data_IF_216504232130
#
_entry.id   IF_216504232130
#
_cell.length_a   1.000
_cell.length_b   1.000
_cell.length_c   1.000
_cell.angle_alpha   90.00
_cell.angle_beta   90.00
_cell.angle_gamma   90.00
#
_symmetry.space_group_name_H-M   'P 1'
#
loop_
_entity.id
_entity.type
_entity.pdbx_description
1 polymer ?
#
# COMPACT_ATOMS: atom_id res chain seq x y z
N UNK A 1 -8.42 18.37 -20.65
CA UNK A 1 -7.73 18.30 -21.91
C UNK A 1 -6.96 17.29 -22.31
N UNK A 2 -5.92 17.71 -21.88
CA UNK A 2 -4.46 17.09 -21.32
C UNK A 2 -4.40 15.66 -20.37
N UNK A 3 -5.34 16.40 -19.10
CA UNK A 3 -5.42 15.00 -18.48
C UNK A 3 -6.68 14.08 -18.33
N UNK A 4 -7.35 14.21 -19.32
CA UNK A 4 -8.48 13.57 -19.61
C UNK A 4 -8.09 12.87 -20.78
N UNK A 5 -7.38 12.70 -21.42
CA UNK A 5 -6.75 12.39 -22.72
C UNK A 5 -5.92 11.29 -22.28
N UNK A 6 -5.31 11.73 -21.42
CA UNK A 6 -3.95 10.37 -20.31
C UNK A 6 -4.49 9.47 -19.50
N UNK A 7 -5.88 10.14 -19.18
CA UNK A 7 -6.59 9.26 -17.82
C UNK A 7 -7.86 8.51 -19.46
N UNK A 8 -8.10 8.56 -20.53
CA UNK A 8 -9.13 8.06 -21.74
C UNK A 8 -7.74 6.57 -22.02
N UNK A 9 -6.48 7.11 -22.31
CA UNK A 9 -5.25 6.30 -22.37
C UNK A 9 -4.88 5.29 -21.54
N UNK A 10 -5.20 5.62 -20.38
CA UNK A 10 -4.90 5.04 -19.37
C UNK A 10 -5.60 3.60 -18.93
N UNK A 11 -6.87 4.11 -19.33
CA UNK A 11 -8.00 2.87 -19.55
C UNK A 11 -8.20 1.76 -20.35
N UNK A 12 -7.40 2.20 -21.61
CA UNK A 12 -7.46 1.73 -22.94
C UNK A 12 -6.41 0.19 -22.70
N UNK A 13 -7.23 -0.92 -23.18
CA UNK A 13 -5.85 -2.40 -22.71
C UNK A 13 -5.35 -2.72 -24.01
N UNK A 14 -5.91 -1.68 -25.41
CA UNK A 14 -5.19 -1.75 -26.34
C UNK A 14 -3.92 -1.26 -26.21
N UNK A 15 -3.64 0.11 -25.65
CA UNK A 15 -2.78 0.98 -25.39
C UNK A 15 -1.84 0.29 -24.22
N UNK A 16 -2.40 0.07 -23.12
CA UNK A 16 -1.58 -0.87 -22.30
C UNK A 16 -0.85 -1.86 -23.18
N UNK A 17 -1.41 -2.22 -23.55
CA UNK A 17 -0.57 -3.80 -24.55
C UNK A 17 0.32 -3.66 -25.14
N UNK A 18 0.09 -2.02 -26.16
CA UNK A 18 1.55 -1.30 -26.94
C UNK A 18 2.15 -1.02 -26.05
N UNK A 19 2.15 0.02 -24.99
CA UNK A 19 3.25 0.58 -23.85
C UNK A 19 4.16 -0.43 -22.95
N UNK A 20 3.48 -1.59 -22.81
CA UNK A 20 4.13 -2.79 -21.96
C UNK A 20 5.08 -3.41 -22.91
N UNK A 21 4.90 -3.20 -24.49
CA UNK A 21 5.94 -3.74 -25.39
C UNK A 21 6.67 -3.24 -25.86
N UNK A 22 6.61 -1.77 -25.39
CA UNK A 22 7.65 -0.88 -26.36
C UNK A 22 8.97 -0.61 -25.15
N UNK A 23 10.37 -0.74 -25.92
CA UNK A 23 11.92 -1.02 -24.60
C UNK A 23 11.25 0.16 -23.69
N UNK A 24 11.10 1.76 -24.75
CA UNK A 24 11.04 2.80 -24.05
C UNK A 24 10.36 2.64 -23.00
N UNK A 25 8.88 2.23 -22.53
CA UNK A 25 8.08 2.62 -21.47
C UNK A 25 8.28 1.81 -20.48
N UNK A 26 9.05 0.34 -21.11
CA UNK A 26 9.75 -0.28 -19.50
C UNK A 26 11.21 0.43 -19.43
N UNK A 27 11.84 1.46 -19.77
CA UNK A 27 12.80 2.23 -19.16
C UNK A 27 12.33 2.54 -18.43
N UNK A 28 11.25 3.75 -18.90
CA UNK A 28 10.68 4.82 -18.33
C UNK A 28 9.90 4.06 -16.57
N UNK A 29 8.85 2.88 -17.07
CA UNK A 29 8.07 2.53 -16.08
C UNK A 29 9.17 1.79 -14.91
N UNK A 30 10.47 0.91 -15.18
CA UNK A 30 11.51 0.87 -14.17
C UNK A 30 12.33 1.72 -13.33
N UNK A 31 12.08 3.25 -13.82
CA UNK A 31 12.19 4.69 -12.70
C UNK A 31 11.14 4.56 -11.54
N UNK A 32 10.04 3.72 -11.81
CA UNK A 32 8.81 4.20 -10.86
C UNK A 32 8.55 2.48 -9.88
N UNK A 33 8.69 1.13 -10.80
CA UNK A 33 8.27 0.24 -10.62
C UNK A 33 9.59 -0.35 -10.57
N UNK A 34 10.02 -1.58 -9.34
CA UNK A 34 11.10 -1.83 -8.92
C UNK A 34 11.24 -3.65 -10.11
N UNK A 35 10.44 -3.93 -10.60
CA UNK A 35 9.93 -5.25 -11.22
C UNK A 35 8.60 -5.59 -10.88
N UNK A 36 9.01 -7.01 -11.77
CA UNK A 36 7.53 -7.63 -11.80
C UNK A 36 7.66 -8.80 -10.63
N UNK A 37 9.18 -9.63 -10.11
CA UNK A 37 9.47 -10.49 -9.39
C UNK A 37 9.98 -9.86 -7.71
N UNK A 38 9.57 -10.65 -6.86
CA UNK A 38 10.26 -10.40 -5.66
C UNK A 38 11.99 -10.07 -5.75
N UNK A 39 12.81 -11.26 -7.00
CA UNK A 39 13.99 -11.25 -6.50
C UNK A 39 14.84 -9.20 -7.35
N UNK A 40 13.85 -9.05 -8.60
CA UNK A 40 13.93 -7.59 -9.03
C UNK A 40 13.83 -6.52 -7.81
N UNK A 41 12.75 -6.75 -7.06
CA UNK A 41 12.58 -5.66 -5.48
C UNK A 41 13.88 -6.05 -4.58
N UNK A 42 13.92 -7.03 -4.46
CA UNK A 42 15.29 -7.14 -3.58
C UNK A 42 16.37 -6.37 -3.87
N UNK A 43 16.84 -6.98 -5.49
CA UNK A 43 17.97 -5.73 -6.05
C UNK A 43 17.64 -4.77 -5.80
N UNK A 44 17.01 -3.82 -5.89
CA UNK A 44 16.79 -2.22 -5.83
C UNK A 44 16.47 -1.78 -4.86
N UNK A 45 16.16 -2.81 -3.80
CA UNK A 45 17.00 -2.57 -2.55
C UNK A 45 17.93 -2.45 -2.14
N UNK A 46 18.93 -3.81 -2.09
CA UNK A 46 20.48 -3.37 -2.03
C UNK A 46 20.66 -2.50 -2.79
N UNK A 47 20.41 -1.94 -3.72
CA UNK A 47 21.46 -1.16 -4.64
C UNK A 47 20.78 0.42 -4.06
N UNK A 48 19.52 1.16 -3.13
CA UNK A 48 19.38 1.83 -2.59
C UNK A 48 19.75 1.52 -0.70
N UNK A 49 19.68 0.40 -0.54
CA UNK A 49 20.39 0.55 0.58
C UNK A 49 22.26 0.88 0.36
N UNK A 50 22.94 0.59 -0.40
CA UNK A 50 24.24 0.52 -0.96
C UNK A 50 24.13 2.51 -0.84
N UNK A 51 23.36 3.15 -1.01
CA UNK A 51 23.66 4.60 -0.96
C UNK A 51 22.58 5.35 0.31
N UNK A 52 22.73 4.30 1.40
CA UNK A 52 22.40 4.35 2.64
C UNK A 52 21.07 5.33 2.62
N UNK A 53 19.42 4.49 1.39
CA UNK A 53 18.47 4.73 1.86
C UNK A 53 17.70 3.94 2.42
N UNK A 54 16.57 3.76 3.24
CA UNK A 54 15.52 2.80 3.14
C UNK A 54 14.23 2.82 2.70
N UNK A 55 13.88 1.79 2.52
CA UNK A 55 12.53 1.94 1.36
C UNK A 55 11.61 1.15 2.26
N UNK A 56 10.27 0.89 1.32
CA UNK A 56 8.75 0.49 2.10
C UNK A 56 8.67 -0.25 0.53
N UNK A 57 8.54 -1.20 0.74
CA UNK A 57 7.93 -2.27 -0.23
C UNK A 57 6.33 -2.49 -0.28
N UNK A 58 5.57 -2.15 -1.69
CA UNK A 58 4.26 -2.36 -1.60
C UNK A 58 4.38 -3.56 -3.07
N UNK A 59 3.41 -4.64 -3.10
CA UNK A 59 3.06 -5.27 -4.06
C UNK A 59 1.96 -4.99 -4.52
N UNK A 60 2.00 -4.80 -5.97
CA UNK A 60 0.64 -3.71 -6.59
C UNK A 60 -0.21 -4.67 -6.85
N UNK A 61 -1.29 -4.15 -6.12
CA UNK A 61 -2.39 -4.82 -6.50
C UNK A 61 -3.49 -4.41 -5.45
N UNK A 62 -4.78 -4.17 -6.01
CA UNK A 62 -5.67 -3.80 -5.38
C UNK A 62 -7.79 -4.58 -5.64
N UNK A 63 -8.52 -4.03 -5.11
CA UNK A 63 -10.10 -4.81 -5.16
C UNK A 63 -10.16 -6.53 -5.78
N UNK A 64 -9.63 -7.33 -4.84
CA UNK A 64 -9.88 -8.54 -4.93
C UNK A 64 -11.55 -8.73 -4.69
N UNK A 65 -11.55 -10.00 -5.53
CA UNK A 65 -13.16 -10.46 -5.45
C UNK A 65 -13.65 -11.41 -4.83
N UNK A 66 -12.33 -12.28 -4.16
CA UNK A 66 -12.67 -13.66 -3.49
C UNK A 66 -11.65 -13.39 -2.62
N UNK A 67 -12.22 -14.35 -1.72
CA UNK A 67 -11.54 -14.57 -0.11
C UNK A 67 -10.26 -15.44 -0.47
N UNK A 68 -10.15 -16.13 -1.92
CA UNK A 68 -8.63 -17.15 -1.66
C UNK A 68 -7.97 -15.92 -3.16
N UNK A 69 -8.51 -14.77 -3.58
CA UNK A 69 -7.68 -13.98 -4.17
C UNK A 69 -6.77 -13.10 -2.91
N UNK A 70 -7.76 -12.71 -1.83
CA UNK A 70 -7.13 -12.26 -0.92
C UNK A 70 -6.03 -12.83 0.34
N UNK A 71 -6.56 -14.38 0.63
CA UNK A 71 -5.39 -15.26 1.23
C UNK A 71 -4.19 -15.02 0.42
N UNK A 72 -4.18 -15.39 -1.13
CA UNK A 72 -3.12 -15.42 -2.12
C UNK A 72 -2.34 -13.83 -1.55
N UNK A 73 -2.62 -13.00 -1.83
CA UNK A 73 -2.09 -11.49 -1.94
C UNK A 73 -1.53 -11.97 -0.33
N UNK A 74 -2.48 -11.66 0.98
CA UNK A 74 -1.51 -11.79 2.17
C UNK A 74 -0.52 -12.76 2.15
N UNK A 75 -0.43 -14.07 1.89
CA UNK A 75 0.65 -14.77 1.03
C UNK A 75 1.89 -14.23 0.38
N UNK A 76 1.51 -13.71 -0.33
CA UNK A 76 2.65 -12.44 -1.21
C UNK A 76 3.52 -12.18 -0.22
N UNK A 77 2.75 -10.87 0.99
CA UNK A 77 3.30 -10.26 1.51
C UNK A 77 4.17 -11.07 2.46
N UNK A 78 3.48 -12.25 3.00
CA UNK A 78 4.17 -13.17 4.07
C UNK A 78 5.98 -13.45 3.39
N UNK A 79 5.89 -14.14 2.34
CA UNK A 79 6.97 -14.11 1.28
C UNK A 79 7.86 -13.12 1.12
N UNK A 80 7.02 -11.86 1.05
CA UNK A 80 8.09 -10.58 0.58
C UNK A 80 8.63 -10.40 1.91
N UNK A 81 8.11 -10.32 3.03
CA UNK A 81 9.07 -10.33 4.53
C UNK A 81 9.96 -11.03 4.35
N UNK A 82 9.87 -12.81 4.43
CA UNK A 82 10.74 -13.64 4.67
C UNK A 82 12.01 -13.11 3.56
N UNK A 83 11.92 -12.58 2.57
CA UNK A 83 12.72 -12.38 1.24
C UNK A 83 13.60 -11.65 1.79
N UNK A 84 12.69 -10.19 2.20
CA UNK A 84 13.55 -8.95 3.55
C UNK A 84 14.22 -9.31 4.15
N UNK A 85 14.08 -10.33 4.92
CA UNK A 85 14.44 -10.96 6.16
C UNK A 85 15.68 -11.84 5.42
N UNK A 86 15.35 -12.72 4.80
CA UNK A 86 16.94 -13.11 4.44
C UNK A 86 17.83 -11.97 3.73
N UNK A 87 17.28 -11.25 3.08
CA UNK A 87 18.50 -9.99 2.71
C UNK A 87 19.02 -9.46 3.13
N UNK A 88 18.46 -9.22 4.94
CA UNK A 88 18.93 -8.62 5.86
C UNK A 88 19.21 -7.22 5.66
N UNK A 89 18.05 -6.47 5.12
CA UNK A 89 17.97 -5.49 4.25
C UNK A 89 16.52 -4.36 5.95
N UNK A 90 17.29 -3.29 5.85
CA UNK A 90 16.29 -2.47 7.08
C UNK A 90 14.62 -1.89 6.09
N UNK A 91 14.10 -2.90 5.91
CA UNK A 91 12.97 -1.78 4.97
C UNK A 91 11.05 -2.47 5.62
N UNK A 92 10.45 -2.48 5.39
CA UNK A 92 9.29 -3.00 5.84
C UNK A 92 8.09 -2.47 4.57
N UNK A 93 7.28 -3.27 4.81
CA UNK A 93 5.61 -3.32 4.13
C UNK A 93 4.69 -2.17 3.91
N UNK A 94 4.27 -1.90 2.51
CA UNK A 94 3.29 -1.01 2.64
C UNK A 94 1.86 -1.77 2.02
N UNK A 95 0.70 -1.77 2.04
CA UNK A 95 -0.48 -2.99 1.85
C UNK A 95 -1.85 -2.07 1.61
N UNK A 96 -2.73 -2.31 0.87
CA UNK A 96 -4.00 -1.94 0.55
C UNK A 96 -5.19 -2.67 1.24
N UNK A 97 -6.17 -2.49 2.14
CA UNK A 97 -6.72 -3.22 3.22
C UNK A 97 -8.09 -4.01 2.15
N UNK A 98 -8.03 -3.41 0.62
CA UNK A 98 -8.91 -3.99 -0.67
C UNK A 98 -7.98 -5.00 -1.30
N UNK A 99 -6.87 -5.18 -0.75
CA UNK A 99 -6.17 -6.35 -1.40
C UNK A 99 -5.79 -7.50 -0.69
N UNK A 100 -6.47 -6.97 0.37
CA UNK A 100 -6.74 -7.65 1.61
C UNK A 100 -8.52 -8.27 1.63
N UNK A 101 -9.37 -8.21 1.05
CA UNK A 101 -10.05 -8.25 1.20
C UNK A 101 -10.94 -7.64 1.72
N UNK A 102 -10.76 -6.34 1.76
CA UNK A 102 -12.36 -5.50 2.52
C UNK A 102 -13.03 -5.22 1.91
N UNK A 103 -13.46 -5.11 1.07
CA UNK A 103 -14.77 -5.65 -0.04
C UNK A 103 -15.94 -6.86 0.07
N UNK A 104 -14.95 -7.82 1.06
CA UNK A 104 -15.48 -9.13 0.90
C UNK A 104 -15.69 -8.70 2.58
N UNK A 105 -15.62 -8.15 3.30
CA UNK A 105 -15.49 -7.81 5.02
C UNK A 105 -14.45 -7.42 6.20
N UNK A 106 -14.89 -6.96 6.89
CA UNK A 106 -13.65 -6.21 7.66
C UNK A 106 -12.88 -7.20 8.23
N UNK A 107 -13.91 -8.15 9.12
CA UNK A 107 -13.42 -9.59 9.47
C UNK A 107 -12.46 -10.21 8.75
N UNK A 108 -12.61 -10.14 7.17
CA UNK A 108 -11.96 -10.87 6.63
C UNK A 108 -10.27 -10.17 6.49
N UNK A 109 -10.33 -8.62 5.76
CA UNK A 109 -9.17 -7.81 5.89
C UNK A 109 -8.13 -7.77 7.38
N UNK A 110 -8.99 -7.65 8.25
CA UNK A 110 -8.34 -7.99 9.43
C UNK A 110 -7.91 -9.06 10.25
N UNK A 111 -8.09 -9.88 9.71
CA UNK A 111 -7.85 -11.47 9.65
C UNK A 111 -6.55 -11.86 8.91
N UNK A 112 -6.68 -10.83 7.70
CA UNK A 112 -5.15 -11.25 6.99
C UNK A 112 -4.42 -10.06 7.03
N UNK A 113 -4.57 -8.78 7.73
CA UNK A 113 -3.26 -8.00 8.00
C UNK A 113 -3.16 -8.31 9.54
N UNK A 114 -4.11 -9.07 10.26
CA UNK A 114 -3.28 -9.90 11.69
C UNK A 114 -1.88 -10.69 11.47
N UNK A 115 -2.30 -11.42 10.04
CA UNK A 115 -1.41 -12.43 9.60
C UNK A 115 0.34 -11.54 9.77
N UNK A 116 -0.52 -10.86 8.94
CA UNK A 116 1.28 -9.66 8.19
C UNK A 116 1.48 -9.41 9.08
N UNK A 117 0.97 -8.57 10.28
CA UNK A 117 1.66 -8.16 11.48
C UNK A 117 2.24 -9.14 12.44
N UNK A 118 1.57 -9.94 12.57
CA UNK A 118 2.42 -11.05 14.12
C UNK A 118 3.52 -11.17 12.98
N UNK A 119 3.85 -11.66 11.44
CA UNK A 119 5.03 -11.38 10.74
C UNK A 119 6.11 -10.91 10.86
N UNK A 120 5.89 -9.75 10.55
CA UNK A 120 6.41 -8.13 10.78
C UNK A 120 6.67 -8.07 12.28
N UNK A 121 5.78 -8.10 13.07
CA UNK A 121 6.61 -8.15 14.50
C UNK A 121 7.22 -8.90 14.80
N UNK A 122 7.44 -10.82 14.79
CA UNK A 122 8.50 -11.22 15.00
C UNK A 122 10.16 -10.91 14.09
N UNK A 123 9.70 -10.31 13.08
CA UNK A 123 11.24 -9.64 12.66
C UNK A 123 11.17 -8.14 12.86
N UNK A 124 10.48 -7.82 14.03
CA UNK A 124 10.67 -6.45 14.46
C UNK A 124 10.75 -5.30 13.52
N UNK A 125 9.58 -5.72 12.63
CA UNK A 125 9.58 -4.48 11.37
C UNK A 125 8.20 -4.36 10.94
N UNK A 126 7.34 -3.02 10.48
CA UNK A 126 6.53 -2.65 10.09
C UNK A 126 5.86 -2.59 9.47
N UNK A 127 4.69 -2.44 9.05
CA UNK A 127 3.61 -2.75 8.65
C UNK A 127 2.71 -1.15 8.47
N UNK A 128 2.73 -0.84 6.85
CA UNK A 128 2.16 0.41 6.58
C UNK A 128 0.40 -0.04 5.76
N UNK A 129 -0.17 0.48 6.63
CA UNK A 129 -1.79 0.28 6.15
C UNK A 129 -2.15 1.81 5.14
N UNK A 130 -1.74 1.93 3.58
CA UNK A 130 -2.15 2.72 2.84
C UNK A 130 -3.31 2.98 2.44
N UNK A 131 -3.44 4.42 2.94
CA UNK A 131 -5.07 5.24 2.32
C UNK A 131 -5.61 5.02 1.13
N UNK A 132 -7.01 4.90 0.62
CA UNK A 132 -7.11 4.71 -0.47
C UNK A 132 -8.19 5.83 -0.67
N UNK A 133 -9.24 5.72 -1.97
CA UNK A 133 -10.16 7.00 -1.86
C UNK A 133 -11.24 6.80 -0.73
N UNK A 134 -11.60 7.97 -0.53
CA UNK A 134 -12.73 8.49 0.26
C UNK A 134 -13.55 7.75 0.81
N UNK A 135 -14.45 6.50 -0.17
CA UNK A 135 -15.15 5.52 0.11
C UNK A 135 -14.55 4.38 1.08
N UNK A 136 -13.23 4.22 1.34
CA UNK A 136 -12.96 3.31 1.66
C UNK A 136 -12.35 3.95 3.27
N UNK A 137 -11.62 5.43 3.48
CA UNK A 137 -11.42 5.47 4.76
C UNK A 137 -11.56 5.73 5.91
N UNK A 138 -13.19 5.71 6.30
CA UNK A 138 -13.70 4.67 7.44
C UNK A 138 -13.32 3.82 7.58
N UNK A 139 -13.71 2.83 6.98
CA UNK A 139 -13.01 0.93 6.64
C UNK A 139 -11.85 0.79 7.56
N UNK A 140 -11.04 1.56 6.28
CA UNK A 140 -9.29 1.85 6.60
C UNK A 140 -9.21 2.08 7.94
N UNK A 141 -9.27 2.61 8.90
CA UNK A 141 -9.13 3.62 10.14
C UNK A 141 -10.06 2.83 11.27
N UNK A 142 -11.02 2.52 10.68
CA UNK A 142 -11.91 1.10 12.08
C UNK A 142 -10.63 0.13 12.30
N UNK A 143 -10.39 -0.78 10.94
CA UNK A 143 -9.71 -1.59 10.94
C UNK A 143 -7.67 -1.58 11.55
N UNK A 144 -7.58 -0.34 11.43
CA UNK A 144 -5.77 0.31 11.83
C UNK A 144 -6.27 0.25 13.25
N UNK A 145 -7.61 0.85 13.46
CA UNK A 145 -7.61 0.99 15.23
C UNK A 145 -7.67 -0.56 16.10
N UNK A 146 -8.54 -1.61 14.98
CA UNK A 146 -8.93 -2.39 15.91
C UNK A 146 -7.48 -3.38 15.95
N UNK A 147 -6.44 -3.34 15.30
CA UNK A 147 -5.02 -3.52 15.16
C UNK A 147 -4.70 -3.09 16.31
N UNK A 148 -4.75 -1.92 16.13
CA UNK A 148 -3.86 -1.20 17.47
C UNK A 148 -4.58 -1.76 18.81
N UNK A 149 -5.90 -2.10 19.08
CA UNK A 149 -6.32 -2.21 19.94
C UNK A 149 -6.04 -4.04 20.06
N UNK A 150 -5.80 -4.50 19.68
CA UNK A 150 -5.15 -6.35 19.57
C UNK A 150 -3.89 -5.86 19.78
N UNK A 151 -3.29 -4.94 20.38
CA UNK A 151 -1.57 -5.08 20.78
C UNK A 151 -0.91 -5.05 19.45
N UNK A 152 -1.21 -4.60 17.89
CA UNK A 152 0.22 -4.34 17.25
C UNK A 152 0.54 -2.90 16.92
N UNK A 153 1.70 -2.50 17.74
CA UNK A 153 2.53 -1.56 17.67
C UNK A 153 3.70 -1.26 16.63
N UNK A 154 3.55 -2.45 15.62
CA UNK A 154 4.20 -2.33 14.55
C UNK A 154 3.39 -1.89 13.51
N UNK A 155 2.31 -1.49 13.32
CA UNK A 155 1.50 -1.03 12.34
C UNK A 155 1.75 0.92 12.72
N UNK A 156 1.35 1.65 11.22
CA UNK A 156 0.86 2.93 11.08
C UNK A 156 0.12 3.04 9.32
N UNK A 157 -0.75 4.09 9.86
CA UNK A 157 -1.27 4.27 8.40
C UNK A 157 -0.84 5.16 7.32
N UNK A 158 -1.78 6.02 6.51
CA UNK A 158 -1.43 7.12 5.37
C UNK A 158 -2.29 7.79 5.70
N UNK A 159 -2.54 9.46 5.42
CA UNK A 159 -3.57 10.53 5.71
C UNK A 159 -3.18 11.08 4.17
N UNK A 160 -4.13 11.73 3.70
CA UNK A 160 -3.97 12.14 2.48
C UNK A 160 -4.49 13.80 2.91
N UNK A 161 -3.48 14.67 2.64
CA UNK A 161 -3.56 15.86 3.55
C UNK A 161 -4.71 16.95 2.98
N UNK A 162 -5.26 16.72 1.12
CA UNK A 162 -6.22 17.30 1.10
C UNK A 162 -7.50 17.11 1.03
N UNK A 163 -7.71 16.18 2.09
CA UNK A 163 -9.24 15.85 2.14
C UNK A 163 -9.30 16.37 3.65
N UNK A 164 -10.74 17.13 3.67
CA UNK A 164 -11.13 17.62 4.51
C UNK A 164 -11.19 17.55 6.12
N UNK A 165 -11.56 16.32 6.20
CA UNK A 165 -11.18 15.37 7.22
C UNK A 165 -9.67 15.02 7.90
N UNK A 166 -8.77 15.36 7.54
CA UNK A 166 -7.35 15.07 7.76
C UNK A 166 -7.07 15.50 8.96
N UNK A 167 -7.34 17.01 9.20
CA UNK A 167 -6.48 17.09 10.51
C UNK A 167 -7.15 16.21 11.80
N UNK A 168 -8.41 16.17 11.81
CA UNK A 168 -9.08 15.69 12.69
C UNK A 168 -8.31 13.70 12.85
N UNK A 169 -8.18 13.81 11.56
CA UNK A 169 -7.93 11.73 11.62
C UNK A 169 -6.36 11.84 12.20
N UNK A 170 -5.86 12.68 11.69
CA UNK A 170 -4.38 12.97 12.48
C UNK A 170 -4.46 13.01 13.99
N UNK A 171 -4.87 13.93 14.50
CA UNK A 171 -5.13 14.02 15.84
C UNK A 171 -4.98 12.83 17.05
N UNK A 172 -6.82 12.61 16.11
CA UNK A 172 -7.09 10.75 16.46
C UNK A 172 -6.30 10.15 16.52
N UNK A 173 -5.17 9.52 15.54
CA UNK A 173 -4.37 9.04 15.65
C UNK A 173 -3.21 9.06 16.17
N UNK A 174 -2.71 10.61 16.52
CA UNK A 174 -1.67 10.71 17.27
C UNK A 174 -1.71 10.49 18.63
N UNK A 175 -3.12 10.46 19.69
CA UNK A 175 -3.71 10.24 20.24
C UNK A 175 -4.02 8.96 20.35
N UNK A 176 -4.19 8.18 19.92
CA UNK A 176 -3.60 6.32 19.42
C UNK A 176 -2.27 6.44 19.51
N UNK A 177 -1.27 7.29 19.33
CA UNK A 177 -0.29 6.45 19.28
C UNK A 177 0.31 5.76 18.38
N UNK A 178 -0.60 5.83 17.13
CA UNK A 178 -0.60 5.29 15.58
C UNK A 178 0.59 6.38 14.89
N UNK A 179 1.64 5.55 14.06
CA UNK A 179 2.46 6.12 12.98
C UNK A 179 1.73 6.62 11.90
N UNK A 180 2.03 7.94 10.89
CA UNK A 180 1.17 8.20 10.34
C UNK A 180 2.03 8.66 8.98
N UNK A 181 2.04 8.16 7.90
CA UNK A 181 2.71 8.98 6.72
C UNK A 181 1.71 9.76 6.32
N UNK A 182 2.05 11.22 6.07
CA UNK A 182 1.03 12.31 5.29
C UNK A 182 1.64 12.32 4.03
N UNK A 183 0.45 12.12 3.28
CA UNK A 183 0.64 12.67 1.46
C UNK A 183 -0.43 13.70 1.42
N UNK A 184 -0.11 13.84 -0.22
CA UNK A 184 -0.73 15.31 -1.10
C UNK A 184 -2.23 14.74 -0.97
N UNK A 185 -2.32 13.23 -1.73
CA UNK A 185 -3.90 12.76 -2.24
C UNK A 185 -3.83 12.24 -3.34
N UNK A 186 -3.73 11.57 -4.19
CA UNK A 186 -3.92 10.80 -5.18
C UNK A 186 -5.19 10.90 -6.33
N UNK A 187 -6.13 10.31 -5.59
CA UNK A 187 -7.73 10.35 -6.39
C UNK A 187 -8.42 11.23 -6.27
N UNK A 188 -9.09 10.94 -7.77
CA UNK A 188 -9.90 11.76 -7.57
C UNK A 188 -11.58 12.11 -7.05
N UNK A 189 -11.20 12.77 -5.95
CA UNK A 189 -12.34 12.60 -4.59
C UNK A 189 -13.03 13.79 -5.13
N UNK A 190 -14.28 13.41 -4.56
CA UNK A 190 -15.49 14.56 -4.97
C UNK A 190 -15.08 15.94 -4.27
N UNK A 191 -15.31 17.16 -4.66
CA UNK A 191 -15.59 17.96 -4.13
C UNK A 191 -16.06 18.62 -3.08
N UNK A 192 -16.69 18.02 -2.27
CA UNK A 192 -17.48 17.82 -0.67
C UNK A 192 -16.37 16.91 0.14
N UNK A 193 -15.47 16.57 -0.54
CA UNK A 193 -14.58 15.86 0.76
C UNK A 193 -12.79 16.52 0.63
N UNK A 194 -12.77 16.94 -0.47
CA UNK A 194 -11.28 17.43 -0.80
C UNK A 194 -11.25 19.05 -1.18
N UNK A 195 -9.82 19.16 -1.14
CA UNK A 195 -9.61 20.46 -1.58
C UNK A 195 -9.11 20.04 -3.25
N UNK A 196 -9.34 21.13 -4.14
CA UNK A 196 -8.84 21.47 -5.70
C UNK A 196 -7.64 20.93 -5.56
#
# INVERSE_FOLDING_TARGET
>A
MLREFLLYLSHSKALRAIVTHFPIARNVSARFVAGEKIEDAIRVMRELYAKKMTTTMDHLGENVSTVAEAARATDDYLRLLDEIAAANLPSHVSLKLTQFGLDLGEDIALSNLRRVLEKAKAMKTFVRVDMEDTSYTNRTLQIVYAAKDLGYDNLGTVIQSYLYRSEEDVRALCNAGIRIRLCKGAYQEPADKAFP
#
